data_IF_088914961424
#
_entry.id   IF_088914961424
#
_cell.length_a   1.000
_cell.length_b   1.000
_cell.length_c   1.000
_cell.angle_alpha   90.00
_cell.angle_beta   90.00
_cell.angle_gamma   90.00
#
_symmetry.space_group_name_H-M   'P 1'
#
loop_
_entity.id
_entity.type
_entity.pdbx_description
1 polymer ?
#
# COMPACT_ATOMS: atom_id res chain seq x y z
N UNK A 1 -5.40 -6.79 46.62
CA UNK A 1 -5.17 -6.95 45.06
C UNK A 1 -3.56 -6.48 44.93
N UNK A 2 -3.14 -6.93 44.14
CA UNK A 2 -1.52 -7.16 43.68
C UNK A 2 -1.89 -5.66 42.74
N UNK A 3 -1.24 -4.93 42.77
CA UNK A 3 -1.16 -3.88 41.96
C UNK A 3 0.38 -4.69 40.62
N UNK A 4 -0.45 -4.89 39.50
CA UNK A 4 0.56 -5.42 38.78
C UNK A 4 1.72 -4.54 38.40
N UNK A 5 2.57 -4.69 38.74
CA UNK A 5 4.11 -3.43 38.53
C UNK A 5 3.86 -2.87 37.48
N UNK A 6 3.61 -3.86 36.41
CA UNK A 6 3.95 -3.46 35.16
C UNK A 6 2.60 -2.63 34.39
N UNK A 7 1.52 -2.55 35.04
CA UNK A 7 0.69 -1.72 34.90
C UNK A 7 0.60 -0.37 35.25
N UNK A 8 1.11 -0.59 36.60
CA UNK A 8 1.56 0.71 36.94
C UNK A 8 2.66 1.62 36.15
N UNK A 9 3.53 0.63 35.99
CA UNK A 9 5.13 1.31 35.69
C UNK A 9 4.75 2.12 33.82
N UNK A 10 3.82 0.80 32.96
CA UNK A 10 3.19 1.67 31.58
C UNK A 10 2.45 2.66 32.09
N UNK A 11 1.50 3.06 32.81
CA UNK A 11 0.77 4.27 33.46
C UNK A 11 1.48 5.17 33.97
N UNK A 12 2.88 4.94 34.19
CA UNK A 12 4.06 6.53 34.75
C UNK A 12 4.53 6.80 33.74
N UNK A 13 4.89 6.17 32.80
CA UNK A 13 5.79 6.22 31.25
C UNK A 13 5.11 5.74 30.44
N UNK A 14 3.94 6.38 29.94
CA UNK A 14 3.20 6.25 28.70
C UNK A 14 3.80 5.74 27.41
N UNK A 15 4.76 6.69 26.56
CA UNK A 15 6.32 7.09 25.94
C UNK A 15 6.88 5.78 26.06
N UNK A 16 7.20 5.29 27.19
CA UNK A 16 8.07 3.97 27.32
C UNK A 16 7.69 2.98 26.96
N UNK A 17 6.57 2.37 27.48
CA UNK A 17 5.09 1.79 27.43
C UNK A 17 4.87 1.70 26.13
N UNK A 18 5.01 2.74 25.06
CA UNK A 18 4.60 2.72 23.59
C UNK A 18 5.43 2.15 23.25
N UNK A 19 7.04 2.67 22.91
CA UNK A 19 8.31 2.21 22.49
C UNK A 19 8.59 0.68 22.68
N UNK A 20 7.98 0.03 24.34
CA UNK A 20 8.47 -1.27 23.99
C UNK A 20 7.14 -1.93 23.61
N UNK A 21 5.92 -1.51 23.10
CA UNK A 21 4.97 -2.07 22.63
C UNK A 21 5.36 -2.35 21.12
N UNK A 22 6.05 -1.13 20.62
CA UNK A 22 6.81 -1.18 18.84
C UNK A 22 8.09 -1.83 19.01
N UNK A 23 8.05 -2.19 20.09
CA UNK A 23 9.94 -3.63 19.85
C UNK A 23 9.36 -4.89 19.82
N UNK A 24 8.06 -4.79 20.91
CA UNK A 24 7.33 -6.50 20.73
C UNK A 24 7.20 -6.51 19.40
N UNK A 25 5.95 -5.55 18.66
CA UNK A 25 5.65 -6.25 17.44
C UNK A 25 6.85 -6.52 15.88
N UNK A 26 7.76 -5.30 16.59
CA UNK A 26 8.97 -5.42 15.68
C UNK A 26 9.62 -6.58 15.52
N UNK A 27 9.82 -7.54 17.09
CA UNK A 27 10.27 -9.08 17.16
C UNK A 27 9.47 -9.84 17.04
N UNK A 28 8.11 -9.71 17.00
CA UNK A 28 7.45 -10.35 16.61
C UNK A 28 7.11 -10.48 15.19
N UNK A 29 7.29 -9.17 14.20
CA UNK A 29 7.49 -8.98 12.75
C UNK A 29 8.51 -9.78 12.13
N UNK A 30 9.77 -10.12 12.69
CA UNK A 30 11.13 -10.82 12.65
C UNK A 30 10.57 -12.10 12.68
N UNK A 31 10.28 -12.58 14.07
CA UNK A 31 10.16 -13.86 14.22
C UNK A 31 8.98 -14.30 13.18
N UNK A 32 7.86 -14.04 13.26
CA UNK A 32 7.09 -14.52 12.15
C UNK A 32 7.21 -14.85 10.61
N UNK A 33 7.96 -13.61 10.00
CA UNK A 33 8.98 -13.82 8.97
C UNK A 33 9.94 -15.26 8.71
N UNK A 34 11.27 -14.97 9.92
CA UNK A 34 11.94 -15.96 9.72
C UNK A 34 11.31 -17.71 9.97
N UNK A 35 10.59 -17.76 11.11
CA UNK A 35 9.78 -19.08 10.76
C UNK A 35 8.37 -19.53 9.78
N UNK A 36 7.95 -18.61 8.95
CA UNK A 36 7.26 -18.38 8.02
C UNK A 36 8.59 -18.49 7.17
N UNK A 37 9.30 -17.92 6.48
CA UNK A 37 10.28 -18.35 5.32
C UNK A 37 10.95 -19.84 5.82
N UNK A 38 11.11 -20.48 6.18
CA UNK A 38 11.73 -21.70 7.12
C UNK A 38 10.26 -23.09 6.73
N UNK A 39 9.13 -22.77 7.53
CA UNK A 39 8.11 -24.00 7.43
C UNK A 39 7.17 -23.49 6.06
N UNK A 40 7.25 -22.56 5.71
CA UNK A 40 5.88 -22.01 4.44
C UNK A 40 6.51 -21.77 3.28
N UNK A 41 7.63 -22.20 2.99
CA UNK A 41 8.58 -21.76 1.58
C UNK A 41 8.06 -22.93 0.69
N UNK A 42 7.97 -23.92 0.82
CA UNK A 42 7.41 -24.94 -0.31
C UNK A 42 6.11 -25.53 -0.67
N UNK A 43 5.57 -23.94 0.20
CA UNK A 43 4.05 -23.84 0.23
C UNK A 43 3.60 -22.87 -1.14
N UNK A 44 2.54 -23.45 -2.14
CA UNK A 44 2.33 -23.28 -3.48
C UNK A 44 1.56 -21.56 -2.80
N UNK A 45 2.30 -20.65 -3.88
CA UNK A 45 2.28 -18.84 -3.34
C UNK A 45 0.54 -18.66 -4.01
N UNK A 46 -0.28 -18.85 -4.07
CA UNK A 46 -1.75 -18.93 -4.29
C UNK A 46 -2.45 -19.18 -2.98
N UNK A 47 -2.14 -20.02 -2.44
CA UNK A 47 -2.45 -20.96 -1.07
C UNK A 47 -2.14 -19.68 -0.36
N UNK A 48 -0.85 -19.58 -0.39
CA UNK A 48 -0.20 -18.68 1.09
C UNK A 48 -1.00 -16.95 0.56
N UNK A 49 -1.47 -16.56 -0.56
CA UNK A 49 -1.70 -15.50 -0.80
C UNK A 49 -3.16 -15.31 -0.25
N UNK A 50 -4.30 -16.70 -0.46
CA UNK A 50 -5.30 -16.79 -0.17
C UNK A 50 -5.74 -16.82 1.56
N UNK A 51 -4.37 -17.68 1.80
CA UNK A 51 -4.16 -17.59 3.48
C UNK A 51 -4.53 -16.21 4.34
N UNK A 52 -3.53 -15.01 3.27
CA UNK A 52 -3.00 -14.05 3.62
C UNK A 52 -3.93 -13.11 3.70
N UNK A 53 -4.88 -12.77 2.73
CA UNK A 53 -6.48 -12.63 2.77
C UNK A 53 -7.05 -12.69 3.40
N UNK A 54 -7.56 -14.03 4.07
CA UNK A 54 -8.27 -14.62 4.64
C UNK A 54 -7.69 -14.21 6.35
N UNK A 55 -6.44 -14.29 6.37
CA UNK A 55 -6.23 -13.70 7.86
C UNK A 55 -6.79 -11.80 8.13
N UNK A 56 -6.40 -11.54 6.85
CA UNK A 56 -6.94 -9.66 6.92
C UNK A 56 -8.19 -9.52 6.76
N UNK A 57 -9.03 -10.39 6.21
CA UNK A 57 -10.22 -10.22 6.63
C UNK A 57 -10.87 -10.89 8.42
N UNK A 58 -10.35 -11.11 8.40
CA UNK A 58 -10.17 -11.58 10.41
C UNK A 58 -9.49 -10.72 10.88
N UNK A 59 -8.62 -10.22 10.71
CA UNK A 59 -8.08 -9.02 11.67
C UNK A 59 -9.19 -7.94 11.28
N UNK A 60 -9.93 -7.41 10.38
CA UNK A 60 -10.87 -6.59 10.20
C UNK A 60 -12.00 -6.44 10.37
N UNK A 61 -12.88 -8.09 11.03
CA UNK A 61 -13.75 -7.99 11.57
C UNK A 61 -13.61 -8.02 12.28
N UNK A 62 -12.41 -8.81 13.36
CA UNK A 62 -12.34 -8.62 15.01
C UNK A 62 -12.54 -7.34 15.18
N UNK A 63 -11.64 -6.06 14.57
CA UNK A 63 -11.10 -5.09 14.78
C UNK A 63 -12.63 -4.24 15.07
N UNK A 64 -13.27 -4.63 14.04
CA UNK A 64 -14.66 -3.84 13.88
C UNK A 64 -15.98 -4.52 15.24
N UNK A 65 -15.64 -5.98 15.52
CA UNK A 65 -16.52 -6.53 16.52
C UNK A 65 -15.37 -5.64 17.81
N UNK A 66 -14.17 -5.58 18.33
CA UNK A 66 -14.05 -4.70 19.11
C UNK A 66 -14.05 -3.88 19.07
N UNK A 67 -14.72 -2.85 18.37
CA UNK A 67 -15.03 -1.59 18.45
C UNK A 67 -16.58 -1.37 18.83
N UNK A 68 -17.12 -2.47 18.30
CA UNK A 68 -18.57 -2.30 18.67
C UNK A 68 -18.88 -2.81 20.11
N UNK A 69 -18.01 -3.72 20.76
CA UNK A 69 -18.43 -4.28 21.78
C UNK A 69 -17.97 -3.57 23.56
N UNK A 70 -16.54 -2.84 22.86
CA UNK A 70 -15.69 -1.90 24.09
C UNK A 70 -16.67 -1.15 24.79
N UNK A 71 -17.41 -0.38 23.83
CA UNK A 71 -18.47 0.80 24.83
C UNK A 71 -19.19 0.13 25.80
N UNK A 72 -19.89 -1.02 25.44
CA UNK A 72 -21.07 -1.68 26.32
C UNK A 72 -20.32 -2.36 27.43
N UNK A 73 -18.97 -2.46 27.51
CA UNK A 73 -18.36 -3.49 28.60
C UNK A 73 -18.28 -2.35 30.14
N UNK A 74 -18.37 -3.01 31.13
CA UNK A 74 -18.23 -2.44 32.56
C UNK A 74 -16.37 -2.40 32.73
N UNK A 75 -16.03 -1.50 33.73
CA UNK A 75 -14.73 -1.39 33.95
C UNK A 75 -13.86 -2.66 34.26
N UNK A 76 -14.59 -3.83 34.81
CA UNK A 76 -13.04 -4.75 34.99
C UNK A 76 -13.84 -5.88 33.78
N UNK A 77 -14.51 -5.97 33.60
CA UNK A 77 -14.55 -6.73 32.22
C UNK A 77 -13.74 -6.11 30.76
N UNK A 78 -13.90 -4.83 30.77
CA UNK A 78 -13.27 -4.12 29.94
C UNK A 78 -12.08 -4.20 29.85
N UNK A 79 -11.39 -4.51 31.26
CA UNK A 79 -10.14 -4.64 31.17
C UNK A 79 -9.50 -5.80 30.43
N UNK A 80 -10.02 -7.29 30.97
CA UNK A 80 -9.85 -8.54 30.47
C UNK A 80 -10.46 -8.54 28.86
N UNK A 81 -11.16 -8.04 28.52
CA UNK A 81 -11.42 -8.29 27.20
C UNK A 81 -10.77 -7.07 26.08
N UNK A 82 -10.06 -5.86 26.34
CA UNK A 82 -8.74 -5.78 26.08
C UNK A 82 -7.86 -6.58 25.85
N UNK A 83 -7.45 -6.81 27.17
CA UNK A 83 -6.08 -7.90 26.74
C UNK A 83 -6.31 -8.86 26.54
N UNK A 84 -7.33 -9.48 26.34
CA UNK A 84 -7.25 -10.48 25.20
C UNK A 84 -7.99 -10.29 23.87
N UNK A 85 -7.92 -9.21 23.62
CA UNK A 85 -8.82 -8.99 22.27
C UNK A 85 -7.17 -8.23 21.94
N UNK A 86 -6.32 -7.74 22.22
CA UNK A 86 -4.96 -7.65 22.28
C UNK A 86 -4.17 -8.81 21.54
N UNK A 87 -4.44 -9.76 22.24
CA UNK A 87 -3.16 -10.86 22.64
C UNK A 87 -3.97 -11.58 21.40
N UNK A 88 -5.13 -11.45 20.64
CA UNK A 88 -5.75 -11.97 19.44
C UNK A 88 -5.12 -11.63 18.82
N UNK A 89 -5.16 -10.48 18.35
CA UNK A 89 -4.75 -9.35 17.42
C UNK A 89 -3.18 -9.46 17.07
N UNK A 90 -2.51 -10.07 18.07
CA UNK A 90 -1.22 -9.85 17.88
C UNK A 90 -0.49 -11.22 17.55
N UNK A 91 -1.25 -12.17 17.94
CA UNK A 91 -1.23 -13.97 17.56
C UNK A 91 -1.55 -13.56 15.54
N UNK A 92 -2.96 -13.01 15.19
CA UNK A 92 -3.06 -12.51 14.19
C UNK A 92 -1.99 -11.97 13.12
N UNK A 93 -1.59 -11.28 14.45
CA UNK A 93 -0.37 -10.25 13.43
C UNK A 93 1.40 -11.25 13.09
N UNK A 94 1.52 -11.91 13.92
CA UNK A 94 2.31 -12.99 14.04
C UNK A 94 2.00 -14.29 13.25
N UNK A 95 1.29 -14.52 12.88
CA UNK A 95 0.49 -15.74 11.82
C UNK A 95 1.02 -15.14 10.32
N UNK A 96 0.14 -13.19 10.55
CA UNK A 96 0.23 -12.60 8.85
C UNK A 96 2.03 -12.60 8.59
N UNK A 97 2.63 -12.09 9.41
CA UNK A 97 4.05 -12.37 8.82
C UNK A 97 4.87 -13.58 8.91
N UNK A 98 4.30 -14.50 9.60
CA UNK A 98 4.60 -16.40 9.02
C UNK A 98 4.26 -16.74 7.66
N UNK A 99 2.99 -15.77 7.15
CA UNK A 99 2.77 -16.11 5.96
C UNK A 99 3.20 -15.34 4.88
N UNK A 100 3.50 -14.01 5.29
CA UNK A 100 4.28 -13.03 4.46
C UNK A 100 6.02 -13.60 4.25
N UNK A 101 6.32 -14.61 5.31
CA UNK A 101 7.49 -15.10 5.42
C UNK A 101 7.87 -15.82 4.84
N UNK A 102 6.91 -16.87 4.99
CA UNK A 102 6.36 -17.69 4.00
C UNK A 102 6.66 -17.34 2.12
N UNK A 103 5.57 -16.16 1.76
CA UNK A 103 6.54 -16.12 0.65
C UNK A 103 7.19 -15.53 0.30
N UNK A 104 7.91 -14.80 1.15
CA UNK A 104 9.49 -14.76 0.87
C UNK A 104 10.33 -15.41 0.58
N UNK A 105 10.20 -16.67 1.70
CA UNK A 105 11.15 -17.83 1.36
C UNK A 105 10.69 -18.70 -0.08
N UNK A 106 10.03 -18.39 -0.57
CA UNK A 106 9.30 -19.17 -1.48
C UNK A 106 10.40 -18.64 -2.67
N UNK A 107 9.97 -17.30 -2.75
CA UNK A 107 11.03 -16.27 -3.78
C UNK A 107 12.47 -16.77 -3.86
N UNK A 108 13.03 -17.05 -2.92
CA UNK A 108 14.19 -17.40 -2.72
C UNK A 108 14.35 -18.99 -3.41
N UNK A 109 13.76 -19.98 -2.86
CA UNK A 109 13.91 -21.32 -3.41
C UNK A 109 13.19 -21.32 -4.92
N UNK A 110 12.12 -20.81 -4.78
CA UNK A 110 11.72 -21.18 -6.55
C UNK A 110 11.69 -19.31 -6.98
N UNK A 111 12.78 -19.22 -7.72
CA UNK A 111 12.65 -17.77 -8.17
C UNK A 111 11.64 -18.02 -9.49
N UNK A 112 10.21 -17.05 -9.34
CA UNK A 112 9.33 -17.21 -10.72
C UNK A 112 10.57 -16.28 -11.39
N UNK A 113 10.12 -16.54 -12.95
CA UNK A 113 10.73 -15.76 -13.44
C UNK A 113 10.27 -14.12 -13.37
N UNK A 114 11.09 -13.37 -12.42
CA UNK A 114 10.98 -12.13 -12.31
C UNK A 114 11.83 -11.54 -13.63
N UNK A 115 10.66 -10.57 -14.32
CA UNK A 115 11.13 -9.64 -15.02
C UNK A 115 12.61 -8.83 -14.41
N UNK A 116 13.53 -9.20 -14.62
CA UNK A 116 15.15 -8.55 -14.39
C UNK A 116 14.65 -6.80 -14.72
N UNK A 117 14.53 -5.72 -13.80
CA UNK A 117 14.98 -4.62 -14.12
C UNK A 117 16.15 -4.65 -15.12
N UNK A 118 15.77 -4.00 -16.39
CA UNK A 118 17.13 -3.93 -17.00
C UNK A 118 18.45 -3.55 -16.56
N UNK A 119 19.38 -4.02 -15.93
CA UNK A 119 20.32 -3.73 -15.72
C UNK A 119 21.55 -3.97 -16.82
N UNK A 120 21.12 -3.01 -17.94
CA UNK A 120 22.31 -2.39 -18.85
C UNK A 120 23.42 -2.91 -18.46
N UNK A 121 24.50 -3.85 -18.68
CA UNK A 121 25.88 -4.03 -18.62
C UNK A 121 26.22 -4.37 -17.62
N UNK A 122 26.10 -5.63 -16.88
CA UNK A 122 27.55 -5.79 -16.04
C UNK A 122 27.83 -6.68 -16.64
N UNK A 123 28.48 -7.59 -17.91
CA UNK A 123 29.77 -8.39 -18.13
C UNK A 123 30.54 -8.56 -17.54
N UNK A 124 30.73 -9.76 -16.72
CA UNK A 124 31.82 -10.09 -16.49
C UNK A 124 33.10 -9.76 -16.41
N UNK A 125 33.97 -9.55 -14.75
CA UNK A 125 35.29 -9.26 -15.17
C UNK A 125 35.94 -9.24 -13.63
N UNK A 126 36.50 -10.20 -13.58
CA UNK A 126 37.17 -10.48 -12.64
C UNK A 126 38.38 -9.81 -12.10
N UNK A 127 38.95 -9.85 -10.81
CA UNK A 127 39.80 -9.48 -9.91
C UNK A 127 40.66 -8.07 -10.58
N UNK A 128 41.25 -7.50 -9.83
CA UNK A 128 42.18 -6.55 -8.73
C UNK A 128 42.88 -5.40 -9.02
N UNK A 129 42.80 -5.14 -8.08
CA UNK A 129 44.01 -4.19 -7.03
C UNK A 129 43.88 -2.38 -7.40
N UNK A 130 43.95 -1.78 -7.06
CA UNK A 130 44.57 -0.36 -6.40
C UNK A 130 43.98 0.89 -7.57
N UNK A 131 44.20 1.78 -6.38
CA UNK A 131 44.70 2.88 -6.79
C UNK A 131 43.57 4.38 -7.06
N UNK A 132 43.72 5.61 -5.92
CA UNK A 132 43.35 7.11 -6.89
C UNK A 132 42.56 7.33 -7.39
N UNK A 133 41.95 8.79 -7.25
CA UNK A 133 42.01 9.66 -6.60
C UNK A 133 41.05 10.54 -5.95
N UNK A 134 40.99 10.93 -4.55
CA UNK A 134 39.71 11.89 -3.96
C UNK A 134 39.82 13.38 -4.86
N UNK A 135 38.74 13.71 -4.77
CA UNK A 135 38.41 15.50 -4.60
C UNK A 135 36.62 15.25 -4.32
N UNK A 136 36.33 15.43 -3.04
CA UNK A 136 36.00 16.65 -2.24
C UNK A 136 35.52 17.76 -1.83
N UNK A 137 34.23 17.84 -0.99
CA UNK A 137 34.04 18.93 -0.59
C UNK A 137 32.61 19.93 -1.36
N UNK A 138 31.55 20.07 -0.70
CA UNK A 138 30.84 20.58 0.78
C UNK A 138 29.80 21.36 0.53
N UNK A 139 28.77 21.01 1.34
CA UNK A 139 27.84 21.67 2.33
C UNK A 139 26.86 22.63 1.83
N UNK A 140 25.95 22.67 2.30
CA UNK A 140 25.59 23.40 3.66
C UNK A 140 23.92 22.96 3.44
N UNK A 141 22.72 22.89 4.61
CA UNK A 141 21.51 22.64 4.80
C UNK A 141 21.56 24.25 5.76
N UNK A 142 20.68 24.64 6.70
CA UNK A 142 19.37 24.70 6.88
C UNK A 142 18.64 25.97 6.99
N UNK A 143 16.84 25.98 7.39
CA UNK A 143 16.09 26.67 8.04
C UNK A 143 16.17 28.19 7.55
N UNK A 144 14.88 28.72 7.50
CA UNK A 144 13.87 29.18 8.89
C UNK A 144 12.44 30.04 7.97
N UNK A 145 11.38 29.85 9.45
CA UNK A 145 9.92 30.32 9.18
C UNK A 145 9.54 31.48 8.78
N UNK A 146 8.21 31.70 8.69
CA UNK A 146 7.37 32.15 8.87
C UNK A 146 6.41 33.79 8.35
N UNK A 147 5.23 34.14 8.12
CA UNK A 147 4.44 34.97 8.11
C UNK A 147 3.36 35.37 6.84
N UNK A 148 1.91 35.49 6.40
CA UNK A 148 0.81 35.91 6.84
C UNK A 148 0.71 36.30 5.42
N UNK A 149 0.19 36.62 4.34
CA UNK A 149 -1.10 36.87 3.35
C UNK A 149 -0.67 38.62 3.21
N UNK A 150 -0.91 39.27 1.69
CA UNK A 150 -2.38 38.65 1.39
C UNK A 150 -2.39 38.33 -0.37
N UNK A 151 -3.94 37.88 -0.46
CA UNK A 151 -4.25 37.93 -1.91
C UNK A 151 -3.60 38.50 -3.22
N UNK A 152 -2.86 37.08 -4.30
CA UNK A 152 -2.95 38.07 -5.51
C UNK A 152 -3.37 36.26 -6.65
N UNK A 153 -4.37 36.56 -6.85
CA UNK A 153 -4.64 35.53 -8.33
C UNK A 153 -3.50 35.15 -9.01
N UNK A 154 -3.16 33.83 -8.64
CA UNK A 154 -1.77 32.93 -9.20
C UNK A 154 -2.86 32.57 -10.54
N UNK A 155 -2.15 32.43 -12.00
CA UNK A 155 -3.40 31.76 -12.99
C UNK A 155 -2.55 30.96 -12.31
N UNK A 156 -4.45 29.60 -12.70
CA UNK A 156 -4.65 28.19 -12.77
C UNK A 156 -3.88 27.57 -13.77
N UNK A 157 -2.97 27.69 -14.35
CA UNK A 157 -1.90 26.69 -15.69
C UNK A 157 -1.55 25.91 -14.98
N UNK A 158 -0.62 26.04 -13.97
CA UNK A 158 0.40 24.69 -12.85
C UNK A 158 -0.49 24.09 -12.68
N UNK A 159 -1.51 24.20 -12.27
CA UNK A 159 -2.59 22.79 -11.39
C UNK A 159 -2.94 22.17 -12.45
N UNK A 160 -3.20 22.75 -13.97
CA UNK A 160 -3.76 21.77 -14.88
C UNK A 160 -2.67 21.22 -15.50
N UNK A 161 -1.03 21.87 -15.77
CA UNK A 161 -0.14 20.82 -16.38
C UNK A 161 0.01 19.68 -14.62
N UNK A 162 0.14 19.85 -14.03
CA UNK A 162 0.18 18.70 -12.85
C UNK A 162 -1.13 18.12 -13.44
N UNK A 163 -2.07 18.15 -13.51
CA UNK A 163 -3.08 17.18 -13.74
C UNK A 163 -2.88 16.00 -15.36
N UNK A 164 -2.43 17.12 -16.21
CA UNK A 164 -1.83 16.07 -17.48
C UNK A 164 -1.08 15.51 -17.66
N UNK A 165 0.08 15.52 -16.36
CA UNK A 165 1.08 15.06 -16.26
C UNK A 165 0.98 13.52 -15.20
N UNK A 166 0.04 14.02 -14.49
CA UNK A 166 -0.53 12.90 -13.46
C UNK A 166 -1.76 11.53 -14.72
N UNK A 167 -1.91 12.16 -15.86
CA UNK A 167 -2.49 11.53 -16.99
C UNK A 167 -1.48 10.77 -17.61
N UNK A 168 -0.28 11.08 -18.14
CA UNK A 168 0.50 11.07 -18.93
C UNK A 168 1.25 10.00 -17.65
N UNK A 169 1.17 9.87 -16.66
CA UNK A 169 1.53 8.84 -15.72
C UNK A 169 1.32 7.44 -15.45
N UNK A 170 -0.08 7.93 -15.52
CA UNK A 170 -1.10 6.70 -15.36
C UNK A 170 -1.29 5.73 -16.44
N UNK A 171 -0.58 5.62 -18.00
CA UNK A 171 -0.46 5.56 -19.12
C UNK A 171 0.50 4.25 -18.95
N UNK A 172 1.90 4.57 -18.30
CA UNK A 172 3.06 3.89 -18.75
C UNK A 172 2.55 2.41 -17.06
N UNK A 173 1.86 3.47 -16.01
CA UNK A 173 1.69 2.74 -14.98
C UNK A 173 0.51 1.45 -15.37
N UNK A 174 -0.57 2.10 -16.05
CA UNK A 174 -1.18 0.75 -16.57
C UNK A 174 -0.68 -0.20 -17.21
N UNK A 175 -0.09 -0.48 -18.42
CA UNK A 175 0.96 -1.01 -19.54
C UNK A 175 1.93 -1.98 -18.34
N UNK A 176 2.19 -1.04 -17.54
CA UNK A 176 3.20 -1.96 -16.24
C UNK A 176 2.41 -3.40 -15.77
N UNK A 177 0.95 -2.43 -15.09
CA UNK A 177 0.54 -3.74 -14.49
C UNK A 177 -0.24 -4.29 -15.15
N UNK A 178 -0.52 -4.44 -16.56
CA UNK A 178 -1.13 -5.27 -17.32
C UNK A 178 -0.28 -5.91 -18.09
N UNK A 179 0.72 -5.68 -17.79
CA UNK A 179 1.85 -6.92 -18.14
C UNK A 179 2.58 -7.87 -16.80
N UNK A 180 2.40 -7.21 -15.45
CA UNK A 180 2.74 -7.67 -14.42
C UNK A 180 1.44 -8.99 -13.86
N UNK A 181 0.08 -8.32 -14.41
CA UNK A 181 -0.92 -9.22 -14.41
C UNK A 181 -0.84 -10.18 -15.26
N UNK A 182 -0.42 -10.04 -16.57
CA UNK A 182 -0.22 -11.26 -17.88
C UNK A 182 0.60 -12.41 -16.95
N UNK A 183 1.70 -12.25 -16.70
CA UNK A 183 2.99 -12.62 -15.66
C UNK A 183 2.18 -13.36 -14.66
N UNK A 184 1.74 -12.66 -13.99
CA UNK A 184 0.79 -13.76 -12.35
C UNK A 184 -0.11 -14.43 -12.74
N UNK A 185 -1.07 -14.09 -14.23
CA UNK A 185 -1.35 -15.29 -14.53
C UNK A 185 -1.22 -16.30 -15.14
N UNK A 186 0.00 -16.11 -15.88
CA UNK A 186 0.74 -17.26 -16.35
C UNK A 186 1.15 -18.32 -15.11
N UNK A 187 2.18 -17.74 -14.11
CA UNK A 187 2.54 -18.44 -12.85
C UNK A 187 1.53 -18.61 -11.98
N UNK A 188 0.09 -19.01 -12.43
CA UNK A 188 -0.68 -19.69 -11.34
C UNK A 188 -1.39 -19.01 -10.48
N UNK A 189 -0.73 -17.52 -10.26
CA UNK A 189 -1.43 -16.51 -9.60
C UNK A 189 -2.20 -15.37 -9.75
N UNK A 190 -3.25 -16.41 -10.09
CA UNK A 190 -4.38 -15.60 -11.01
C UNK A 190 -5.08 -14.69 -9.80
N UNK A 191 -5.45 -14.83 -8.88
CA UNK A 191 -6.07 -14.18 -8.10
C UNK A 191 -5.39 -12.76 -7.74
N UNK A 192 -3.48 -12.43 -7.42
CA UNK A 192 -2.85 -11.56 -7.66
C UNK A 192 -3.04 -10.96 -8.75
N UNK A 193 -3.03 -11.71 -10.27
CA UNK A 193 -3.13 -10.87 -11.59
C UNK A 193 -4.48 -10.22 -11.58
N UNK A 194 -5.93 -10.82 -10.59
CA UNK A 194 -7.04 -9.81 -10.87
C UNK A 194 -7.04 -8.38 -9.68
N UNK A 195 -6.16 -8.67 -8.91
CA UNK A 195 -5.73 -7.49 -7.85
C UNK A 195 -4.74 -6.18 -8.82
N UNK A 196 -3.84 -6.65 -9.48
CA UNK A 196 -2.73 -5.98 -9.96
C UNK A 196 -3.83 -5.22 -11.23
N UNK A 197 -4.48 -6.03 -11.68
CA UNK A 197 -4.87 -5.76 -13.57
C UNK A 197 -5.90 -4.55 -12.70
N UNK A 198 -6.68 -5.12 -11.54
CA UNK A 198 -7.82 -3.58 -11.09
C UNK A 198 -6.76 -2.62 -10.43
N UNK A 199 -6.08 -2.86 -9.57
CA UNK A 199 -5.48 -1.49 -9.69
C UNK A 199 -4.79 -0.80 -10.59
N UNK A 200 -4.44 -1.50 -11.54
CA UNK A 200 -3.75 -0.79 -12.96
C UNK A 200 -4.94 0.18 -13.45
N UNK A 201 -6.27 -0.84 -13.85
CA UNK A 201 -7.49 0.00 -14.15
C UNK A 201 -7.85 1.65 -12.98
N UNK A 202 -8.18 1.04 -12.07
CA UNK A 202 -8.11 2.44 -11.18
C UNK A 202 -7.26 3.18 -11.02
N UNK A 203 -5.82 3.00 -11.77
CA UNK A 203 -4.58 4.20 -11.85
C UNK A 203 -5.34 5.19 -13.20
N UNK A 204 -5.45 4.13 -14.02
CA UNK A 204 -5.76 4.55 -15.39
C UNK A 204 -7.34 5.35 -15.40
N UNK A 205 -8.23 4.91 -14.91
CA UNK A 205 -9.59 5.99 -14.48
C UNK A 205 -9.14 6.94 -13.69
N UNK A 206 -8.23 6.90 -12.43
CA UNK A 206 -8.29 8.09 -12.42
C UNK A 206 -7.60 9.01 -12.97
N UNK A 207 -6.09 9.15 -13.76
CA UNK A 207 -5.71 9.62 -15.06
C UNK A 207 -6.83 10.41 -15.87
N UNK A 208 -7.95 9.42 -16.07
CA UNK A 208 -8.71 9.86 -17.41
C UNK A 208 -9.69 10.81 -16.47
N UNK A 209 -9.86 10.87 -15.09
CA UNK A 209 -10.61 11.64 -14.66
C UNK A 209 -9.81 12.94 -14.54
N UNK A 210 -8.55 13.22 -13.68
CA UNK A 210 -7.90 14.00 -14.20
C UNK A 210 -7.48 14.88 -15.23
N UNK A 211 -7.65 14.16 -16.23
CA UNK A 211 -7.44 15.03 -17.53
C UNK A 211 -8.82 15.58 -17.96
N UNK A 212 -9.80 15.07 -17.53
CA UNK A 212 -11.14 15.25 -17.67
C UNK A 212 -11.08 16.87 -16.67
N UNK A 213 -10.49 16.54 -15.80
CA UNK A 213 -10.30 17.93 -14.58
C UNK A 213 -9.65 19.16 -14.98
N UNK A 214 -8.49 18.90 -15.83
CA UNK A 214 -7.70 19.85 -16.63
C UNK A 214 -8.34 20.33 -17.46
N UNK A 215 -9.36 20.17 -17.86
CA UNK A 215 -10.05 20.51 -19.34
C UNK A 215 -11.25 21.13 -18.94
N UNK A 216 -11.53 21.41 -17.55
CA UNK A 216 -12.80 21.78 -16.91
C UNK A 216 -12.51 23.29 -16.86
N UNK A 217 -13.25 24.08 -17.57
CA UNK A 217 -13.07 25.59 -17.26
C UNK A 217 -13.84 26.70 -15.31
N UNK A 218 -14.50 25.48 -14.64
CA UNK A 218 -14.26 25.97 -13.18
C UNK A 218 -14.07 25.00 -12.38
N UNK A 219 -12.72 25.54 -11.96
CA UNK A 219 -11.92 24.30 -11.03
C UNK A 219 -12.04 24.98 -9.52
N UNK A 220 -12.84 24.28 -8.58
CA UNK A 220 -12.78 24.62 -7.39
C UNK A 220 -11.81 24.18 -6.85
N UNK A 221 -10.66 24.53 -5.83
CA UNK A 221 -10.29 23.26 -5.55
C UNK A 221 -10.94 23.02 -4.01
N UNK A 222 -10.63 21.62 -3.76
CA UNK A 222 -11.64 20.53 -2.67
C UNK A 222 -11.45 20.95 -1.42
N UNK A 223 -10.29 21.76 -1.21
CA UNK A 223 -10.08 22.44 0.68
C UNK A 223 -11.83 23.69 0.20
N UNK A 224 -12.30 24.11 -0.67
CA UNK A 224 -13.09 25.29 -1.13
C UNK A 224 -14.14 24.64 -1.13
N UNK A 225 -14.59 22.67 -1.62
CA UNK A 225 -15.87 22.39 -1.96
C UNK A 225 -16.85 22.14 -0.94
N UNK A 226 -18.19 22.08 -0.98
CA UNK A 226 -19.11 22.12 -0.14
C UNK A 226 -19.15 20.36 -0.04
N UNK A 227 -19.92 19.86 0.88
CA UNK A 227 -20.36 18.72 1.02
C UNK A 227 -21.48 18.25 -0.22
N UNK A 228 -22.07 18.50 -0.65
CA UNK A 228 -23.08 18.65 -1.98
C UNK A 228 -21.92 18.47 -2.92
N UNK A 229 -20.93 19.21 -3.20
CA UNK A 229 -19.81 19.13 -4.33
C UNK A 229 -19.51 18.10 -4.40
N UNK A 230 -19.05 17.75 -3.03
CA UNK A 230 -18.14 16.03 -2.92
C UNK A 230 -18.76 15.31 -3.79
N UNK A 231 -20.17 15.51 -3.44
CA UNK A 231 -21.18 14.04 -3.89
C UNK A 231 -21.57 14.38 -5.18
N UNK A 232 -21.32 15.41 -5.37
CA UNK A 232 -21.88 15.29 -7.48
C UNK A 232 -20.11 15.14 -7.86
N UNK A 233 -18.81 15.40 -7.42
CA UNK A 233 -17.78 14.75 -8.28
C UNK A 233 -17.48 13.70 -7.92
N UNK A 234 -18.12 12.94 -6.35
CA UNK A 234 -17.47 11.37 -6.53
C UNK A 234 -18.80 10.34 -7.75
N UNK A 235 -19.54 11.72 -7.87
CA UNK A 235 -20.40 10.82 -9.12
C UNK A 235 -20.03 10.62 -10.29
N UNK A 236 -19.60 12.34 -10.78
CA UNK A 236 -18.47 12.02 -11.84
C UNK A 236 -17.47 11.54 -11.71
N UNK A 237 -16.45 10.81 -10.79
CA UNK A 237 -15.54 10.23 -10.57
C UNK A 237 -16.18 8.64 -11.35
N UNK A 238 -17.39 8.50 -10.66
CA UNK A 238 -18.16 6.81 -10.98
C UNK A 238 -18.20 6.80 -12.37
N UNK A 239 -18.80 8.17 -13.18
CA UNK A 239 -19.14 7.91 -14.15
C UNK A 239 -17.78 7.55 -15.55
N UNK A 240 -16.61 8.59 -15.04
CA UNK A 240 -15.67 8.25 -15.66
C UNK A 240 -15.13 6.64 -15.48
N UNK A 241 -14.98 6.30 -14.37
CA UNK A 241 -14.41 4.94 -14.02
C UNK A 241 -15.53 3.92 -14.22
N UNK A 242 -16.72 4.18 -14.89
CA UNK A 242 -17.41 3.30 -15.40
C UNK A 242 -17.19 3.11 -17.28
N UNK A 243 -17.68 4.48 -17.52
CA UNK A 243 -16.68 4.74 -18.93
C UNK A 243 -15.38 4.27 -19.43
N UNK A 244 -14.03 4.28 -18.51
CA UNK A 244 -13.10 3.41 -18.68
C UNK A 244 -13.40 1.97 -18.61
N UNK A 245 -14.30 1.41 -18.03
CA UNK A 245 -14.42 0.17 -17.66
C UNK A 245 -14.83 -0.08 -18.91
N UNK A 246 -16.02 0.26 -19.88
CA UNK A 246 -16.33 -0.09 -20.67
C UNK A 246 -15.98 0.22 -22.25
N UNK A 247 -15.21 1.32 -21.80
CA UNK A 247 -14.30 1.40 -23.14
C UNK A 247 -13.06 0.32 -23.29
N UNK A 248 -12.39 0.11 -21.91
CA UNK A 248 -11.92 -0.89 -22.12
C UNK A 248 -12.44 -2.72 -22.66
N UNK A 249 -13.85 -2.25 -22.06
CA UNK A 249 -14.60 -4.11 -22.46
C UNK A 249 -14.57 -4.07 -23.88
N UNK A 250 -15.23 -3.17 -24.54
CA UNK A 250 -15.47 -2.60 -25.91
C UNK A 250 -14.19 -3.03 -26.88
N UNK A 251 -13.02 -2.59 -26.40
CA UNK A 251 -12.06 -1.97 -27.27
C UNK A 251 -11.50 -3.94 -27.14
N UNK A 252 -11.22 -4.54 -25.86
CA UNK A 252 -11.39 -6.02 -25.84
C UNK A 252 -11.89 -6.72 -26.87
N UNK A 253 -12.90 -6.44 -26.72
CA UNK A 253 -14.34 -7.40 -27.72
C UNK A 253 -14.04 -7.12 -28.97
N UNK A 254 -14.00 -5.77 -29.21
CA UNK A 254 -13.86 -5.59 -30.71
C UNK A 254 -12.92 -6.70 -31.21
N UNK A 255 -11.98 -6.40 -31.50
CA UNK A 255 -11.27 -8.13 -31.67
C UNK A 255 -11.14 -9.44 -31.97
N UNK A 256 -12.43 -9.51 -30.80
CA UNK A 256 -13.09 -10.89 -30.96
C UNK A 256 -14.49 -10.94 -31.52
N UNK A 257 -14.88 -9.55 -32.18
CA UNK A 257 -16.06 -9.36 -33.22
C UNK A 257 -16.03 -9.27 -34.46
N UNK A 258 -14.74 -8.82 -34.74
CA UNK A 258 -14.03 -8.63 -36.09
C UNK A 258 -13.62 -9.65 -36.82
N UNK A 259 -12.97 -10.98 -36.21
CA UNK A 259 -12.98 -12.12 -36.82
C UNK A 259 -13.86 -13.01 -36.84
#
# INVERSE_FOLDING_TARGET
MTLNSLAFFASRHPKVAAGLIILSECTNAVLGLLLGSSLLADQPGWYLSFLLGGLVLVRFQFGRYIALRLPELVSRERFWFQKHSYAVLFLINFLAYGIAGGISGRTIIHPEPSVSVASERSSSFSVSSEKDTLAAVSSTQPTSQTAVSPSTEKPHTGTKIAYVLLFLASIPLFILSSRLACSLACSNQGFAAVFVILLGLGVLAGGFYFLGRALDKTMKPYKQMTASDRKREGRRFGRTLLGTVLGLLIFALLPSLLR
#
